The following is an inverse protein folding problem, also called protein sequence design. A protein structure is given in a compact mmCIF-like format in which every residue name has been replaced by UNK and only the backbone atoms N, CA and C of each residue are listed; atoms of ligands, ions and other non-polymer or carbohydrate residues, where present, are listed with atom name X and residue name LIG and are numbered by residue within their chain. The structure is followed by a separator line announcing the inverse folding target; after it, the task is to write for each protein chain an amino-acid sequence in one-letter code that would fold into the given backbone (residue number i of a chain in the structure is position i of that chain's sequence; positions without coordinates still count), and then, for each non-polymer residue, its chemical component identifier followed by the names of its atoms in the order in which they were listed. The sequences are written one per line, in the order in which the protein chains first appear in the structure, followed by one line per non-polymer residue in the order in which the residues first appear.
data_IF_022624979786
#
_entry.id   IF_022624979786
#
_cell.length_a   1.000
_cell.length_b   1.000
_cell.length_c   1.000
_cell.angle_alpha   90.00
_cell.angle_beta   90.00
_cell.angle_gamma   90.00
#
_symmetry.space_group_name_H-M   'P 1'
#
loop_
_entity.id
_entity.type
_entity.pdbx_description
1 polymer ?
#
# COMPACT_ATOMS: atom_id res chain seq x y z
N UNK A 1 -54.13 51.43 11.31
CA UNK A 1 -53.33 50.14 11.08
C UNK A 1 -52.79 49.37 12.21
N UNK A 2 -54.63 48.38 13.01
CA UNK A 2 -54.10 47.44 13.61
C UNK A 2 -55.53 46.33 13.80
N UNK A 3 -54.74 45.24 12.99
CA UNK A 3 -56.23 44.20 13.48
C UNK A 3 -55.29 42.75 13.68
N UNK A 4 -55.34 42.66 14.53
CA UNK A 4 -54.97 41.25 14.97
C UNK A 4 -55.90 39.97 14.51
N UNK A 5 -55.55 39.32 13.83
CA UNK A 5 -56.57 37.89 13.39
C UNK A 5 -55.78 36.76 14.25
N UNK A 6 -56.21 36.25 15.56
CA UNK A 6 -55.59 34.76 15.73
C UNK A 6 -55.91 33.62 14.63
N UNK A 7 -55.23 32.89 14.54
CA UNK A 7 -55.25 31.79 13.39
C UNK A 7 -54.78 30.27 14.78
N UNK A 8 -55.81 29.91 15.29
CA UNK A 8 -55.94 28.64 16.16
C UNK A 8 -54.92 27.19 15.42
N UNK A 9 -54.19 26.76 16.71
CA UNK A 9 -53.63 25.26 16.21
C UNK A 9 -54.64 24.20 16.19
N UNK A 10 -54.26 23.80 15.06
CA UNK A 10 -55.17 22.38 14.36
C UNK A 10 -53.79 21.38 14.51
N UNK A 11 -54.45 20.61 15.41
CA UNK A 11 -53.86 19.68 15.71
C UNK A 11 -53.67 18.32 15.03
N UNK A 12 -52.69 18.42 14.33
CA UNK A 12 -52.64 17.22 13.14
C UNK A 12 -52.61 15.42 13.59
N UNK A 13 -54.08 14.98 13.33
CA UNK A 13 -53.61 13.47 13.58
C UNK A 13 -52.44 13.03 13.17
N UNK A 14 -52.13 12.12 13.89
CA UNK A 14 -50.56 10.86 13.42
C UNK A 14 -51.19 9.93 12.84
N UNK A 15 -51.65 9.65 11.78
CA UNK A 15 -51.92 8.55 11.22
C UNK A 15 -50.53 7.39 10.74
N UNK A 16 -50.21 6.09 11.46
CA UNK A 16 -49.44 5.05 11.27
C UNK A 16 -48.85 4.90 10.04
N UNK A 17 -48.03 5.64 10.16
CA UNK A 17 -46.84 5.02 8.94
C UNK A 17 -46.22 4.10 9.20
N UNK A 18 -46.41 2.88 9.65
CA UNK A 18 -45.71 1.41 10.28
C UNK A 18 -45.66 0.51 9.14
N UNK A 19 -45.71 0.72 7.44
CA UNK A 19 -45.49 -0.35 6.58
C UNK A 19 -44.15 -0.09 5.45
N UNK A 20 -43.66 0.87 5.51
CA UNK A 20 -42.76 1.56 4.61
C UNK A 20 -41.31 1.08 5.36
N UNK A 21 -41.10 0.88 6.61
CA UNK A 21 -39.83 0.37 7.40
C UNK A 21 -39.37 -0.65 7.19
N UNK A 22 -40.26 -1.78 6.97
CA UNK A 22 -39.98 -3.50 6.97
C UNK A 22 -39.04 -3.59 5.07
N UNK A 23 -40.16 -2.92 4.60
CA UNK A 23 -39.93 -3.64 2.44
C UNK A 23 -38.40 -2.19 2.58
N UNK A 24 -38.12 -1.50 3.08
CA UNK A 24 -36.61 -0.67 2.79
C UNK A 24 -35.68 -1.60 3.53
N UNK A 25 -36.15 -2.23 4.72
CA UNK A 25 -34.92 -3.09 5.31
C UNK A 25 -34.71 -4.25 4.49
N UNK A 26 -35.74 -4.53 4.21
CA UNK A 26 -35.51 -6.05 3.10
C UNK A 26 -34.55 -5.99 1.82
N UNK A 27 -34.83 -4.80 0.85
CA UNK A 27 -34.55 -3.99 0.19
C UNK A 27 -32.61 -3.57 0.11
N UNK A 28 -32.70 -3.13 1.49
CA UNK A 28 -30.96 -2.73 1.68
C UNK A 28 -30.28 -3.73 1.97
N UNK A 29 -31.29 -4.70 2.61
CA UNK A 29 -30.19 -6.37 3.07
C UNK A 29 -30.55 -6.97 1.74
N UNK A 30 -30.63 -7.37 0.51
CA UNK A 30 -30.56 -7.93 -0.10
C UNK A 30 -29.22 -7.34 -1.34
N UNK A 31 -29.86 -5.46 -1.51
CA UNK A 31 -28.35 -4.71 -2.37
C UNK A 31 -27.02 -5.24 -1.36
N UNK A 32 -27.13 -4.92 -0.23
CA UNK A 32 -25.76 -5.34 0.94
C UNK A 32 -25.24 -6.77 0.52
N UNK A 33 -26.09 -7.83 0.08
CA UNK A 33 -25.44 -9.23 -0.22
C UNK A 33 -25.35 -9.40 -1.69
N UNK A 34 -26.26 -8.52 -2.66
CA UNK A 34 -25.50 -8.19 -4.00
C UNK A 34 -23.82 -7.54 -3.63
N UNK A 35 -24.17 -6.77 -3.15
CA UNK A 35 -22.32 -6.01 -3.37
C UNK A 35 -21.55 -6.79 -2.55
N UNK A 36 -21.84 -7.60 -1.19
CA UNK A 36 -21.13 -9.04 -0.78
C UNK A 36 -20.96 -9.86 -2.13
N UNK A 37 -21.61 -10.28 -2.76
CA UNK A 37 -21.42 -11.27 -3.86
C UNK A 37 -20.45 -10.71 -4.77
N UNK A 38 -20.55 -9.66 -5.26
CA UNK A 38 -19.54 -9.19 -6.44
C UNK A 38 -17.97 -9.18 -5.51
N UNK A 39 -17.98 -8.86 -4.46
CA UNK A 39 -16.20 -8.69 -4.08
C UNK A 39 -15.92 -9.91 -3.86
N UNK A 40 -16.54 -11.08 -3.95
CA UNK A 40 -16.19 -12.21 -4.23
C UNK A 40 -16.05 -13.21 -5.59
N UNK A 41 -16.13 -12.36 -6.50
CA UNK A 41 -15.27 -12.93 -7.66
C UNK A 41 -14.57 -12.16 -8.34
N UNK A 42 -14.06 -11.40 -8.28
CA UNK A 42 -13.26 -10.06 -8.71
C UNK A 42 -11.30 -10.25 -8.00
N UNK A 43 -11.46 -11.31 -7.71
CA UNK A 43 -10.03 -11.63 -6.84
C UNK A 43 -9.24 -12.01 -8.20
N UNK A 44 -9.29 -11.90 -9.32
CA UNK A 44 -8.74 -12.03 -10.66
C UNK A 44 -8.11 -11.22 -11.32
N UNK A 45 -8.22 -9.55 -10.89
CA UNK A 45 -7.60 -8.67 -11.72
C UNK A 45 -6.54 -7.41 -10.94
N UNK A 46 -6.70 -8.15 -9.72
CA UNK A 46 -5.63 -6.98 -8.67
C UNK A 46 -4.18 -7.25 -9.78
N UNK A 47 -3.84 -5.95 -10.41
CA UNK A 47 -2.88 -5.92 -10.50
C UNK A 47 -1.63 -5.95 -9.30
N UNK A 48 -1.39 -7.01 -8.97
CA UNK A 48 0.04 -6.61 -7.58
C UNK A 48 0.70 -5.55 -7.84
N UNK A 49 0.71 -3.94 -7.28
CA UNK A 49 1.56 -2.82 -7.06
C UNK A 49 2.85 -3.33 -6.65
N UNK A 50 2.63 -4.74 -6.06
CA UNK A 50 4.16 -5.07 -5.46
C UNK A 50 5.27 -5.10 -6.37
N UNK A 51 4.62 -5.88 -7.45
CA UNK A 51 4.98 -6.77 -9.12
C UNK A 51 6.32 -5.70 -10.12
N UNK A 52 5.61 -4.15 -9.39
CA UNK A 52 6.48 -3.10 -10.27
C UNK A 52 7.18 -2.23 -9.88
N UNK A 53 7.39 -2.26 -7.76
CA UNK A 53 8.02 -2.13 -6.99
C UNK A 53 9.69 -2.80 -7.27
N UNK A 54 10.72 -1.55 -7.42
CA UNK A 54 12.08 -2.17 -8.19
C UNK A 54 12.87 -3.29 -7.56
N UNK A 55 12.29 -3.40 -6.13
CA UNK A 55 12.79 -4.43 -5.19
C UNK A 55 11.51 -4.82 -4.30
N UNK A 56 11.55 -5.44 -3.22
CA UNK A 56 9.90 -6.14 -2.37
C UNK A 56 10.22 -4.87 -1.05
N UNK A 57 11.51 -4.57 -0.78
CA UNK A 57 11.58 -3.61 0.28
C UNK A 57 11.82 -2.12 -0.15
N UNK A 58 11.79 -2.16 -1.51
CA UNK A 58 12.34 -0.61 -1.92
C UNK A 58 11.19 -0.13 -2.96
N UNK A 59 10.34 0.38 -3.14
CA UNK A 59 9.60 0.57 -4.48
C UNK A 59 10.26 1.61 -5.19
N UNK A 60 11.02 2.57 -5.24
CA UNK A 60 11.43 3.30 -6.54
C UNK A 60 13.21 3.09 -6.82
N UNK A 61 13.76 4.28 -7.71
CA UNK A 61 14.94 3.49 -8.20
C UNK A 61 15.64 4.11 -7.17
N UNK A 62 17.03 4.40 -7.35
CA UNK A 62 18.10 4.72 -6.11
C UNK A 62 19.38 5.30 -6.88
N UNK A 63 19.34 4.97 -8.30
CA UNK A 63 20.49 5.55 -9.33
C UNK A 63 19.63 6.32 -10.55
N UNK A 64 20.63 7.61 -10.53
CA UNK A 64 20.15 8.46 -12.17
C UNK A 64 19.50 7.63 -13.39
N UNK A 65 20.54 6.55 -13.41
CA UNK A 65 20.61 5.66 -14.88
C UNK A 65 19.53 4.05 -14.54
N UNK A 66 19.21 4.03 -13.43
CA UNK A 66 18.10 3.00 -13.24
C UNK A 66 16.76 3.00 -13.66
N UNK A 67 16.82 2.10 -14.69
CA UNK A 67 15.53 2.39 -15.31
C UNK A 67 14.38 1.60 -13.77
N UNK A 68 13.01 2.36 -13.80
CA UNK A 68 11.70 1.57 -12.89
C UNK A 68 11.67 0.54 -13.52
N UNK A 69 11.39 -1.04 -12.60
CA UNK A 69 10.66 -1.79 -13.17
C UNK A 69 9.57 -1.79 -13.80
N UNK A 70 8.35 -0.99 -13.33
CA UNK A 70 7.32 -0.79 -14.26
C UNK A 70 7.56 -0.41 -16.19
N UNK A 71 8.72 0.11 -16.61
CA UNK A 71 9.06 0.17 -17.56
C UNK A 71 10.18 -0.89 -17.94
N UNK A 72 10.85 -1.43 -17.44
CA UNK A 72 11.87 -2.00 -17.52
C UNK A 72 11.33 -3.79 -18.08
N UNK A 73 10.13 -3.90 -16.91
CA UNK A 73 9.44 -5.69 -17.86
C UNK A 73 8.35 -5.22 -17.98
N UNK A 74 8.26 -4.47 -19.63
CA UNK A 74 7.75 -4.35 -20.40
C UNK A 74 8.30 -4.89 -21.97
N UNK A 75 7.46 -5.12 -22.92
CA UNK A 75 7.60 -5.51 -24.20
C UNK A 75 7.21 -7.06 -25.06
N UNK A 76 7.61 -7.19 -25.66
CA UNK A 76 7.39 -9.02 -26.24
C UNK A 76 7.36 -10.15 -25.68
N UNK A 77 8.95 -9.60 -25.08
CA UNK A 77 9.77 -10.69 -24.24
C UNK A 77 8.75 -11.03 -22.78
N UNK A 78 7.88 -10.35 -22.40
CA UNK A 78 7.30 -10.24 -21.41
C UNK A 78 5.67 -10.90 -21.47
N UNK A 79 5.53 -11.08 -22.22
CA UNK A 79 3.72 -10.79 -22.67
C UNK A 79 3.46 -11.94 -22.20
N UNK A 80 4.12 -13.43 -22.00
CA UNK A 80 4.00 -14.38 -21.64
C UNK A 80 5.05 -15.04 -20.67
N UNK A 81 6.09 -13.90 -19.87
CA UNK A 81 6.41 -14.51 -19.14
C UNK A 81 5.68 -14.26 -17.50
N UNK A 82 5.63 -15.38 -16.58
CA UNK A 82 5.24 -15.08 -15.39
C UNK A 82 6.25 -14.03 -14.50
N UNK A 83 5.73 -13.00 -14.31
CA UNK A 83 6.59 -11.69 -13.92
C UNK A 83 7.16 -11.83 -11.72
N UNK A 84 5.92 -12.65 -11.57
CA UNK A 84 5.87 -13.32 -9.90
C UNK A 84 7.35 -14.27 -9.65
N UNK A 85 7.73 -14.85 -10.84
CA UNK A 85 8.49 -15.62 -10.93
C UNK A 85 10.17 -15.27 -11.45
N UNK A 86 9.91 -14.34 -11.87
CA UNK A 86 11.35 -13.60 -12.16
C UNK A 86 11.87 -12.97 -11.13
N UNK A 87 13.18 -13.23 -11.18
CA UNK A 87 14.67 -12.65 -9.51
C UNK A 87 14.25 -11.25 -9.54
N UNK A 88 13.69 -10.94 -8.01
CA UNK A 88 13.51 -9.88 -7.40
C UNK A 88 13.98 -10.03 -5.89
N UNK A 89 15.61 -9.73 -5.82
CA UNK A 89 16.08 -9.65 -4.89
C UNK A 89 15.78 -8.33 -4.06
N UNK A 90 16.09 -8.42 -2.87
CA UNK A 90 16.13 -7.26 -1.70
C UNK A 90 17.15 -6.29 -1.93
N UNK A 91 16.14 -4.89 -1.64
CA UNK A 91 17.34 -4.14 -1.98
C UNK A 91 18.78 -3.98 -0.74
N UNK A 92 19.40 -3.27 -1.34
CA UNK A 92 20.53 -3.88 0.03
C UNK A 92 20.88 -2.25 0.57
N UNK A 93 20.33 -0.90 0.13
CA UNK A 93 20.54 0.24 0.75
C UNK A 93 19.52 0.12 2.28
N UNK A 94 18.12 -0.76 2.14
CA UNK A 94 17.24 -0.58 3.60
C UNK A 94 17.75 -1.58 4.12
N UNK A 95 18.47 -2.90 3.72
CA UNK A 95 18.95 -3.58 5.02
C UNK A 95 20.33 -2.64 5.54
N UNK A 96 20.86 -2.67 4.76
CA UNK A 96 22.11 -1.50 5.41
C UNK A 96 21.63 -0.47 6.22
N UNK A 97 20.49 0.38 6.01
CA UNK A 97 19.84 0.92 6.59
C UNK A 97 19.59 0.57 8.27
N UNK A 98 19.02 -0.61 8.40
CA UNK A 98 18.58 -1.19 9.76
C UNK A 98 20.20 -2.10 10.41
N UNK A 99 21.02 -1.56 9.66
CA UNK A 99 22.81 -1.97 10.39
C UNK A 99 23.01 -0.71 11.39
N UNK A 100 23.33 -1.05 12.78
CA UNK A 100 23.47 -0.03 14.08
C UNK A 100 24.67 0.65 13.85
N UNK A 101 24.62 1.71 13.89
CA UNK A 101 26.16 2.62 14.16
C UNK A 101 26.86 2.02 15.05
N UNK A 102 27.84 1.44 14.39
CA UNK A 102 29.01 1.23 15.69
C UNK A 102 30.25 2.43 16.22
N UNK A 103 30.07 2.74 17.14
CA UNK A 103 30.92 3.42 18.29
C UNK A 103 32.31 2.56 18.68
N UNK A 104 33.06 3.70 18.17
CA UNK A 104 34.57 3.67 18.59
C UNK A 104 35.44 4.64 19.53
N UNK A 105 36.25 4.45 20.36
CA UNK A 105 37.11 5.11 20.67
C UNK A 105 38.42 5.69 20.01
N UNK A 106 38.24 6.71 19.67
CA UNK A 106 39.31 7.19 19.00
C UNK A 106 39.06 8.20 17.64
N UNK A 107 40.45 8.78 16.75
CA UNK A 107 39.59 9.41 15.52
C UNK A 107 39.87 8.73 14.06
N UNK A 108 39.85 7.59 14.80
CA UNK A 108 40.14 6.43 13.43
C UNK A 108 39.41 5.22 13.66
N UNK A 109 38.50 4.58 12.56
CA UNK A 109 38.07 3.31 12.33
C UNK A 109 38.40 2.60 11.46
N UNK A 110 38.12 1.06 11.35
CA UNK A 110 39.08 0.11 10.39
C UNK A 110 37.94 -0.51 9.92
N UNK A 111 38.14 -0.66 8.44
CA UNK A 111 36.75 -2.26 8.06
C UNK A 111 37.40 -3.00 7.61
N UNK A 112 37.02 -3.78 7.77
CA UNK A 112 37.44 -5.08 7.07
C UNK A 112 36.56 -6.01 6.57
N UNK A 113 35.48 -5.89 6.71
CA UNK A 113 34.26 -6.82 6.46
C UNK A 113 34.22 -8.22 7.35
N UNK A 114 34.32 -8.04 8.39
CA UNK A 114 34.65 -9.03 9.45
C UNK A 114 34.79 -10.20 9.63
N UNK A 115 34.91 -10.68 8.06
CA UNK A 115 35.48 -11.91 8.44
C UNK A 115 36.91 -11.93 7.81
N UNK A 116 37.39 -12.69 8.80
CA UNK A 116 39.42 -12.86 9.34
C UNK A 116 39.44 -13.78 7.94
N UNK A 117 40.38 -12.93 6.79
CA UNK A 117 40.65 -13.74 5.23
C UNK A 117 40.52 -12.72 4.01
N UNK A 118 40.70 -13.63 3.33
CA UNK A 118 40.20 -12.84 1.69
C UNK A 118 39.14 -12.67 1.30
N UNK A 119 37.66 -13.22 2.32
CA UNK A 119 36.34 -13.17 1.70
C UNK A 119 36.03 -11.85 2.08
N UNK A 120 36.38 -10.75 2.39
CA UNK A 120 36.02 -9.12 2.87
C UNK A 120 36.59 -7.92 2.04
N UNK A 121 36.50 -6.91 2.07
CA UNK A 121 37.01 -6.16 1.16
C UNK A 121 38.72 -5.58 1.86
N UNK A 122 39.21 -5.11 0.88
CA UNK A 122 40.40 -4.27 2.02
C UNK A 122 40.30 -3.51 2.91
N UNK A 123 41.22 -3.34 3.21
CA UNK A 123 41.23 -2.38 5.22
C UNK A 123 41.18 -1.34 4.48
N UNK A 124 40.43 -0.55 4.75
CA UNK A 124 40.11 0.94 4.83
C UNK A 124 40.21 1.46 6.03
N UNK A 125 40.62 2.56 6.21
CA UNK A 125 40.67 3.58 7.46
C UNK A 125 40.17 4.27 7.11
N UNK A 126 38.99 4.78 8.30
CA UNK A 126 37.65 5.94 7.62
C UNK A 126 37.99 7.09 9.36
N UNK A 127 38.23 8.34 8.47
CA UNK A 127 38.57 9.28 9.46
C UNK A 127 36.77 9.39 10.41
N UNK A 128 36.63 9.57 11.58
CA UNK A 128 36.01 9.10 12.40
C UNK A 128 35.72 11.43 13.42
#
# INVERSE_FOLDING_TARGET
MFKLARLGASTASKTRLSGLVLAKRFYVKEIKNDLKKQDSSESGDLVDLNAFKQAPNHPTVWSNEQIPREIAMTGPRFEQTDLEAQPRPLAAIDLIAKQPVRIVNGRKAYCDGEVSGSTGHPRVYINL
#
